data_IF_021224869905
#
_entry.id   IF_021224869905
#
_cell.length_a   1.000
_cell.length_b   1.000
_cell.length_c   1.000
_cell.angle_alpha   90.00
_cell.angle_beta   90.00
_cell.angle_gamma   90.00
#
_symmetry.space_group_name_H-M   'P 1'
#
loop_
_entity.id
_entity.type
_entity.pdbx_description
1 polymer ?
#
# COMPACT_ATOMS: atom_id res chain seq x y z
N UNK A 1 76.16 -9.53 -26.40
CA UNK A 1 77.43 -8.78 -27.07
C UNK A 1 76.83 -7.42 -26.51
N UNK A 2 77.34 -6.45 -25.49
CA UNK A 2 76.79 -5.89 -24.15
C UNK A 2 76.91 -4.29 -23.80
N UNK A 3 77.19 -3.60 -22.72
CA UNK A 3 77.61 -2.87 -22.01
C UNK A 3 77.62 -1.50 -21.98
N UNK A 4 76.90 -0.66 -21.25
CA UNK A 4 77.33 -0.75 -19.60
C UNK A 4 77.04 0.30 -18.54
N UNK A 5 76.58 0.78 -17.25
CA UNK A 5 76.75 1.13 -16.50
C UNK A 5 77.21 2.63 -16.42
N UNK A 6 76.69 3.33 -15.20
CA UNK A 6 77.02 3.29 -14.00
C UNK A 6 75.83 4.60 -13.07
N UNK A 7 75.45 4.38 -11.92
CA UNK A 7 76.14 4.41 -10.51
C UNK A 7 75.63 5.76 -10.61
N UNK A 8 75.47 6.50 -9.30
CA UNK A 8 75.50 5.80 -7.50
C UNK A 8 74.49 7.05 -6.86
N UNK A 9 73.94 6.24 -6.26
CA UNK A 9 73.68 5.78 -4.55
C UNK A 9 73.96 6.92 -3.25
N UNK A 10 73.46 6.85 -3.21
CA UNK A 10 73.25 7.54 -0.91
C UNK A 10 71.95 7.57 -0.57
N UNK A 11 71.90 8.01 0.41
CA UNK A 11 71.74 7.21 1.32
C UNK A 11 70.62 7.57 2.19
N UNK A 12 70.23 6.30 2.97
CA UNK A 12 69.75 5.72 4.20
C UNK A 12 69.72 6.94 5.25
N UNK A 13 68.40 6.92 5.65
CA UNK A 13 67.45 6.98 7.21
C UNK A 13 66.36 7.16 7.14
N UNK A 14 65.32 6.73 8.22
CA UNK A 14 65.41 5.69 9.51
C UNK A 14 63.99 5.36 9.57
N UNK A 15 63.40 4.38 9.65
CA UNK A 15 62.37 4.07 10.86
C UNK A 15 62.51 4.28 11.95
N UNK A 16 61.07 4.49 13.23
CA UNK A 16 59.87 3.36 12.91
C UNK A 16 58.65 4.08 13.66
N UNK A 17 57.88 3.37 13.39
CA UNK A 17 56.33 3.25 14.34
C UNK A 17 55.66 3.91 15.03
N UNK A 18 54.20 4.31 14.22
CA UNK A 18 53.15 4.86 15.52
C UNK A 18 52.33 4.18 15.29
N UNK A 19 52.21 3.45 16.30
CA UNK A 19 50.56 2.64 16.54
C UNK A 19 49.21 3.58 16.42
N UNK A 20 48.25 2.57 16.43
CA UNK A 20 47.00 2.09 16.80
C UNK A 20 45.74 3.20 16.67
N UNK A 21 44.56 2.65 16.37
CA UNK A 21 43.40 2.79 16.87
C UNK A 21 42.33 3.90 15.99
N UNK A 22 41.23 3.01 15.23
CA UNK A 22 40.69 2.48 16.28
C UNK A 22 39.43 3.22 16.13
N UNK A 23 38.29 3.43 15.24
CA UNK A 23 37.49 4.87 15.29
C UNK A 23 36.06 3.79 15.92
N UNK A 24 35.51 3.85 17.03
CA UNK A 24 34.30 3.40 17.33
C UNK A 24 32.80 3.81 16.00
N UNK A 25 32.16 2.86 16.03
CA UNK A 25 31.00 3.02 15.85
C UNK A 25 30.29 3.58 16.88
N UNK A 26 29.15 4.62 16.64
CA UNK A 26 28.42 5.11 17.62
C UNK A 26 27.21 5.17 17.59
N UNK A 27 26.41 4.17 18.14
CA UNK A 27 24.78 4.05 18.29
C UNK A 27 24.06 5.09 18.76
N UNK A 28 22.82 5.32 18.01
CA UNK A 28 22.34 6.11 18.67
C UNK A 28 21.05 5.62 19.08
N UNK A 29 21.30 5.63 20.62
CA UNK A 29 19.87 5.25 21.43
C UNK A 29 20.23 6.33 22.66
N UNK A 30 18.75 6.56 23.05
CA UNK A 30 18.08 7.00 24.05
C UNK A 30 18.64 8.34 24.42
N UNK A 31 18.00 9.38 24.57
CA UNK A 31 17.31 10.42 25.47
C UNK A 31 15.66 10.42 25.97
N UNK A 32 15.31 10.22 27.25
CA UNK A 32 14.28 9.86 28.02
C UNK A 32 13.13 10.98 27.72
N UNK A 33 12.28 11.03 27.75
CA UNK A 33 11.03 10.84 28.86
C UNK A 33 10.36 12.60 29.21
N UNK A 34 9.47 12.79 28.54
CA UNK A 34 8.34 13.67 28.97
C UNK A 34 6.92 13.26 28.46
N UNK A 35 6.38 13.08 29.89
CA UNK A 35 5.24 12.68 29.89
C UNK A 35 3.99 13.00 29.05
N UNK A 36 3.32 12.29 28.62
CA UNK A 36 1.98 12.37 27.79
C UNK A 36 1.26 11.94 29.10
N UNK A 37 0.31 13.00 29.25
CA UNK A 37 -0.94 12.93 30.47
C UNK A 37 -1.96 12.64 29.19
N UNK A 38 -2.64 11.28 29.78
CA UNK A 38 -3.61 10.40 29.00
C UNK A 38 -4.88 11.40 29.08
N UNK A 39 -5.33 11.80 28.09
CA UNK A 39 -6.54 12.18 27.76
C UNK A 39 -7.23 11.56 27.19
N UNK A 40 -8.79 10.71 27.68
CA UNK A 40 -9.41 10.16 27.79
C UNK A 40 -10.55 10.64 26.60
N UNK A 41 -10.98 10.25 25.26
CA UNK A 41 -12.09 11.15 24.65
C UNK A 41 -13.44 10.92 25.62
N UNK A 42 -14.37 11.54 25.62
CA UNK A 42 -15.56 11.59 26.34
C UNK A 42 -16.57 10.55 25.79
N UNK A 43 -17.11 9.91 26.22
CA UNK A 43 -18.29 9.53 25.61
C UNK A 43 -19.26 9.88 24.68
N UNK A 44 -20.13 9.68 23.41
CA UNK A 44 -21.20 10.27 22.71
C UNK A 44 -22.26 10.12 23.60
N UNK A 45 -22.94 11.19 23.62
CA UNK A 45 -24.09 11.16 24.48
C UNK A 45 -25.52 9.92 23.17
N UNK A 46 -26.00 9.83 24.00
CA UNK A 46 -27.15 8.63 23.58
C UNK A 46 -28.73 9.61 23.30
N UNK A 47 -28.91 9.66 22.43
CA UNK A 47 -30.52 9.73 21.44
C UNK A 47 -31.34 9.11 22.54
N UNK A 48 -32.35 9.79 23.11
CA UNK A 48 -32.91 9.97 23.32
C UNK A 48 -34.27 9.74 22.52
N UNK A 49 -35.23 8.58 22.93
CA UNK A 49 -36.34 8.02 21.84
C UNK A 49 -37.17 8.51 22.88
N UNK A 50 -38.43 9.20 22.08
CA UNK A 50 -39.50 10.14 22.30
C UNK A 50 -40.62 9.20 21.67
N UNK A 51 -41.52 8.19 22.10
CA UNK A 51 -42.58 8.03 21.79
C UNK A 51 -43.70 9.22 21.88
N UNK A 52 -44.87 8.96 21.18
CA UNK A 52 -45.97 9.15 21.34
C UNK A 52 -47.20 9.07 20.44
N UNK A 53 -48.17 8.48 20.46
CA UNK A 53 -49.29 8.12 19.89
C UNK A 53 -49.90 8.55 18.74
N UNK A 54 -50.46 8.36 17.33
CA UNK A 54 -51.49 8.77 16.91
C UNK A 54 -52.85 8.98 17.57
N UNK A 55 -54.13 8.46 16.69
CA UNK A 55 -54.51 8.59 15.07
C UNK A 55 -55.28 9.52 14.42
N UNK A 56 -55.27 9.31 13.42
CA UNK A 56 -57.13 9.42 12.69
C UNK A 56 -56.94 9.11 11.27
N UNK A 57 -57.73 8.36 10.79
CA UNK A 57 -58.63 8.29 9.70
C UNK A 57 -58.27 8.96 8.64
N UNK A 58 -57.67 8.25 7.13
CA UNK A 58 -58.25 8.41 6.21
C UNK A 58 -57.96 7.45 4.73
N UNK A 59 -59.38 6.66 4.65
CA UNK A 59 -58.95 5.66 3.87
C UNK A 59 -58.92 6.39 1.88
N UNK A 60 -58.32 6.25 0.98
CA UNK A 60 -58.26 6.51 -0.30
C UNK A 60 -57.48 5.25 -0.97
N UNK A 61 -57.94 4.82 -1.82
CA UNK A 61 -57.35 3.87 -2.46
C UNK A 61 -56.41 4.72 -4.23
N UNK A 62 -55.21 3.85 -4.53
CA UNK A 62 -54.70 4.35 -5.23
C UNK A 62 -53.18 3.85 -5.75
N UNK A 63 -53.07 2.92 -6.33
CA UNK A 63 -52.20 1.83 -6.79
C UNK A 63 -51.49 2.99 -7.65
N UNK A 64 -49.75 3.12 -7.83
CA UNK A 64 -49.24 3.36 -9.04
C UNK A 64 -47.46 3.16 -8.31
N UNK A 65 -47.01 2.06 -8.07
CA UNK A 65 -45.49 1.96 -7.83
C UNK A 65 -44.36 2.45 -9.05
N UNK A 66 -43.53 3.03 -8.81
CA UNK A 66 -42.01 2.86 -9.82
C UNK A 66 -41.09 4.10 -9.08
N UNK A 67 -40.65 3.93 -8.06
CA UNK A 67 -39.31 4.86 -7.55
C UNK A 67 -38.38 4.29 -8.90
N UNK A 68 -37.87 5.32 -9.01
CA UNK A 68 -36.56 5.38 -10.25
C UNK A 68 -35.00 4.67 -9.44
N UNK A 69 -34.46 3.67 -9.80
CA UNK A 69 -33.63 2.65 -9.23
C UNK A 69 -32.43 3.10 -10.15
N UNK A 70 -31.74 4.40 -9.55
CA UNK A 70 -30.21 4.57 -10.40
C UNK A 70 -29.56 3.23 -9.91
N UNK A 71 -29.69 2.37 -10.70
CA UNK A 71 -28.18 1.14 -10.57
C UNK A 71 -27.57 1.77 -11.36
N UNK A 72 -26.15 1.96 -11.36
CA UNK A 72 -24.91 1.76 -11.84
C UNK A 72 -24.41 0.64 -11.97
N UNK A 73 -25.67 0.03 -13.25
CA UNK A 73 -25.01 -1.37 -13.93
C UNK A 73 -23.76 -0.91 -14.48
N UNK A 74 -22.59 -1.13 -13.95
CA UNK A 74 -21.38 -1.40 -14.22
C UNK A 74 -21.58 -2.72 -15.26
N UNK A 75 -22.17 -3.26 -16.15
CA UNK A 75 -21.93 -3.92 -17.03
C UNK A 75 -20.78 -4.84 -17.70
N UNK A 76 -20.05 -5.66 -17.49
CA UNK A 76 -19.55 -6.63 -18.16
C UNK A 76 -18.75 -7.26 -17.57
N UNK A 77 -18.51 -8.73 -17.28
CA UNK A 77 -17.75 -9.91 -16.78
C UNK A 77 -16.75 -9.70 -15.75
N UNK A 78 -16.71 -10.05 -14.75
CA UNK A 78 -15.21 -10.30 -14.01
C UNK A 78 -16.35 -11.90 -13.03
N UNK A 79 -15.79 -13.15 -13.26
CA UNK A 79 -15.48 -14.38 -12.42
C UNK A 79 -15.72 -13.89 -10.92
N UNK A 80 -16.05 -14.66 -10.02
CA UNK A 80 -16.16 -14.55 -8.72
C UNK A 80 -14.37 -14.30 -8.17
N UNK A 81 -14.34 -13.49 -8.04
CA UNK A 81 -12.86 -13.01 -7.13
C UNK A 81 -12.83 -14.23 -5.99
N UNK A 82 -12.03 -14.74 -5.81
CA UNK A 82 -11.42 -15.64 -5.59
C UNK A 82 -9.32 -15.86 -4.54
N UNK A 83 -9.78 -15.59 -3.51
CA UNK A 83 -8.45 -16.37 -3.40
C UNK A 83 -8.68 -17.08 -1.91
N UNK A 84 -7.59 -17.61 -1.65
CA UNK A 84 -7.58 -19.09 -0.65
C UNK A 84 -6.01 -18.75 0.07
N UNK A 85 -6.68 -18.57 1.39
CA UNK A 85 -5.11 -18.23 2.36
C UNK A 85 -4.74 -19.58 3.28
N UNK A 86 -3.63 -20.04 3.89
CA UNK A 86 -2.91 -20.98 4.56
C UNK A 86 -2.28 -20.36 5.76
N UNK A 87 -2.20 -20.93 6.76
CA UNK A 87 -1.69 -20.70 8.30
C UNK A 87 -0.34 -21.36 8.29
N UNK A 88 -0.06 -21.55 7.08
CA UNK A 88 1.77 -21.93 7.21
C UNK A 88 1.92 -21.57 5.27
N UNK A 89 3.59 -21.54 5.40
CA UNK A 89 4.01 -21.86 4.32
C UNK A 89 3.96 -23.16 3.42
N UNK A 90 3.83 -22.68 1.89
CA UNK A 90 3.66 -24.16 0.90
C UNK A 90 2.61 -24.36 0.79
N UNK A 91 1.43 -23.75 1.03
CA UNK A 91 -0.12 -24.40 1.09
C UNK A 91 -0.29 -25.39 2.30
N UNK A 92 0.26 -25.07 3.26
CA UNK A 92 -0.33 -25.95 3.87
C UNK A 92 -0.91 -25.70 4.99
N UNK A 93 -1.26 -26.56 6.60
CA UNK A 93 -2.24 -26.05 7.40
C UNK A 93 -3.49 -25.87 7.38
N UNK A 94 -4.09 -25.16 7.99
CA UNK A 94 -5.46 -24.37 7.96
C UNK A 94 -5.83 -23.77 6.51
N UNK A 95 -6.77 -24.06 6.22
CA UNK A 95 -7.58 -23.76 4.73
C UNK A 95 -8.55 -22.73 5.02
N UNK A 96 -8.35 -21.43 3.98
CA UNK A 96 -9.90 -20.69 4.23
C UNK A 96 -9.95 -20.16 2.87
N UNK A 97 -10.68 -19.89 1.93
CA UNK A 97 -11.31 -19.55 0.75
C UNK A 97 -12.30 -18.30 0.73
N UNK A 98 -12.10 -17.22 0.52
CA UNK A 98 -12.69 -16.08 0.02
C UNK A 98 -13.09 -15.55 -1.17
N UNK A 99 -14.47 -15.20 -0.84
CA UNK A 99 -15.13 -14.34 -2.49
C UNK A 99 -15.34 -12.86 -2.06
N UNK A 100 -15.00 -12.32 -0.84
CA UNK A 100 -15.15 -11.22 -0.43
C UNK A 100 -14.00 -10.89 0.65
N UNK A 101 -14.23 -9.59 1.01
CA UNK A 101 -12.83 -8.73 2.25
C UNK A 101 -13.29 -9.80 3.44
N UNK A 102 -12.26 -9.79 3.87
CA UNK A 102 -11.83 -10.44 5.29
C UNK A 102 -11.28 -9.13 6.00
N UNK A 103 -11.78 -8.69 6.98
CA UNK A 103 -11.44 -7.09 8.08
C UNK A 103 -10.44 -7.98 8.72
N UNK A 104 -10.48 -9.57 9.33
CA UNK A 104 -9.81 -9.98 10.30
C UNK A 104 -9.72 -11.90 9.78
N UNK A 105 -8.62 -12.47 9.08
CA UNK A 105 -8.24 -13.53 9.43
C UNK A 105 -8.14 -14.11 11.25
N UNK A 106 -8.18 -13.52 11.99
CA UNK A 106 -7.79 -13.81 13.88
C UNK A 106 -9.21 -14.56 14.47
N UNK A 107 -9.96 -13.97 13.48
CA UNK A 107 -11.80 -14.54 13.82
C UNK A 107 -11.81 -15.73 13.20
N UNK A 108 -11.49 -15.94 12.40
CA UNK A 108 -10.84 -17.48 11.50
C UNK A 108 -10.03 -18.30 12.24
N UNK A 109 -9.27 -17.78 13.54
CA UNK A 109 -8.39 -18.48 14.07
C UNK A 109 -7.08 -18.67 13.35
N UNK A 110 -6.45 -18.08 13.01
CA UNK A 110 -5.09 -17.74 12.02
C UNK A 110 -4.38 -16.54 13.01
N UNK A 111 -3.26 -17.19 12.92
CA UNK A 111 -2.49 -15.85 13.54
C UNK A 111 -1.96 -14.96 12.34
N UNK A 112 -1.78 -15.19 11.68
CA UNK A 112 -1.44 -14.40 10.09
C UNK A 112 -1.64 -15.43 8.89
N UNK A 113 -2.12 -14.99 7.92
CA UNK A 113 -1.79 -15.80 6.48
C UNK A 113 -0.50 -15.62 6.56
N UNK A 114 0.37 -17.01 6.30
CA UNK A 114 1.55 -17.30 5.49
C UNK A 114 2.14 -17.98 4.11
N UNK A 115 0.50 -18.45 3.59
CA UNK A 115 1.04 -18.52 2.12
C UNK A 115 -0.58 -18.34 1.59
N UNK A 116 -0.49 -18.40 0.19
CA UNK A 116 -1.91 -17.67 -0.41
C UNK A 116 -1.73 -18.07 -2.15
N UNK A 117 -3.02 -18.08 -2.44
CA UNK A 117 -3.40 -18.34 -4.01
C UNK A 117 -4.35 -17.30 -4.38
N UNK A 118 -4.06 -16.14 -5.41
CA UNK A 118 -4.94 -16.18 -5.91
C UNK A 118 -5.26 -15.91 -6.98
N UNK A 119 -6.21 -16.75 -6.89
CA UNK A 119 -7.53 -17.89 -8.51
C UNK A 119 -8.33 -16.54 -9.22
N UNK A 120 -8.30 -15.70 -8.81
CA UNK A 120 -8.96 -14.78 -9.75
C UNK A 120 -9.51 -13.49 -8.99
N UNK A 121 -9.18 -12.49 -9.75
CA UNK A 121 -9.48 -10.95 -9.27
C UNK A 121 -7.97 -10.29 -8.79
N UNK A 122 -7.69 -9.39 -8.46
CA UNK A 122 -6.83 -8.26 -7.87
C UNK A 122 -7.43 -8.37 -6.39
N UNK A 123 -6.78 -8.23 -5.33
CA UNK A 123 -6.68 -8.07 -4.50
C UNK A 123 -5.53 -7.17 -3.16
N UNK A 124 -5.85 -6.74 -2.76
CA UNK A 124 -4.85 -5.95 -1.26
C UNK A 124 -4.79 -6.47 0.13
N UNK A 125 -4.19 -7.45 -0.01
CA UNK A 125 -3.66 -7.27 1.46
C UNK A 125 -3.12 -6.52 2.80
N UNK A 126 -3.33 -6.55 3.81
CA UNK A 126 -2.84 -6.17 4.62
C UNK A 126 -2.19 -6.53 6.07
N UNK A 127 -1.12 -5.42 6.64
CA UNK A 127 -0.21 -5.97 7.54
C UNK A 127 -1.01 -5.94 8.63
N UNK A 128 -1.97 -5.20 9.16
CA UNK A 128 -3.23 -5.32 10.23
C UNK A 128 -4.48 -5.86 10.15
N UNK A 129 -5.20 -5.71 10.87
CA UNK A 129 -6.47 -6.14 11.05
C UNK A 129 -7.34 -4.37 10.52
N UNK A 130 -8.42 -4.77 10.04
CA UNK A 130 -9.53 -3.08 9.78
C UNK A 130 -8.87 -2.69 8.43
N UNK A 131 -8.13 -3.48 7.25
CA UNK A 131 -7.58 -3.07 6.22
C UNK A 131 -6.34 -1.95 6.54
N UNK A 132 -5.51 -1.94 7.46
CA UNK A 132 -4.55 -1.41 7.86
C UNK A 132 -2.99 -1.63 8.32
N UNK A 133 -2.39 -0.55 7.87
CA UNK A 133 -0.92 -0.79 8.11
C UNK A 133 -0.32 -0.86 6.57
N UNK A 134 0.71 -1.88 6.26
CA UNK A 134 1.65 -1.79 4.98
C UNK A 134 0.39 -2.97 4.30
N UNK A 135 0.16 -2.34 2.51
CA UNK A 135 -0.26 -3.15 1.85
C UNK A 135 0.52 -3.82 1.06
N UNK A 136 -0.66 -4.64 0.57
CA UNK A 136 0.27 -5.79 -0.96
C UNK A 136 -0.70 -5.95 -1.51
N UNK A 137 -0.30 -5.51 -3.20
CA UNK A 137 -0.62 -5.99 -4.13
C UNK A 137 -1.14 -7.88 -4.83
N UNK A 138 -2.02 -8.30 -4.28
CA UNK A 138 -2.09 -9.84 -4.67
C UNK A 138 -3.10 -9.89 -6.03
N UNK A 139 -2.15 -9.79 -6.94
CA UNK A 139 -2.27 -10.54 -8.20
C UNK A 139 -2.78 -11.58 -8.34
N UNK A 140 -3.38 -11.96 -9.39
CA UNK A 140 -3.54 -13.88 -9.93
C UNK A 140 -2.52 -14.39 -9.46
N UNK A 141 -2.07 -15.29 -8.80
CA UNK A 141 -0.51 -16.07 -8.41
C UNK A 141 -0.60 -16.90 -7.23
N UNK A 142 -0.05 -17.39 -7.43
CA UNK A 142 0.71 -18.21 -6.09
C UNK A 142 1.65 -18.15 -5.38
N UNK A 143 1.36 -17.67 -3.96
CA UNK A 143 2.06 -16.77 -3.25
C UNK A 143 3.33 -17.96 -2.13
N UNK A 144 3.70 -18.92 -2.10
CA UNK A 144 4.31 -19.92 -1.11
C UNK A 144 4.84 -19.25 0.42
N UNK A 145 5.16 -18.20 0.18
CA UNK A 145 5.45 -17.71 1.75
C UNK A 145 5.80 -16.21 1.68
N UNK A 146 5.98 -15.26 2.58
CA UNK A 146 5.88 -13.76 2.82
C UNK A 146 6.38 -13.14 1.86
N UNK A 147 7.94 -13.48 1.83
CA UNK A 147 8.76 -13.01 0.41
C UNK A 147 8.05 -12.90 -0.84
N UNK A 148 7.02 -13.71 -1.09
CA UNK A 148 6.76 -13.53 -2.31
C UNK A 148 5.67 -12.65 -2.78
N UNK A 149 4.72 -11.75 -1.27
CA UNK A 149 4.17 -10.78 -1.47
C UNK A 149 4.68 -9.31 -1.36
N UNK A 150 5.72 -9.60 -0.28
CA UNK A 150 5.87 -8.67 -0.10
C UNK A 150 7.49 -8.35 -0.35
N UNK A 151 8.43 -9.73 -1.66
CA UNK A 151 9.71 -9.30 -1.84
C UNK A 151 10.51 -7.83 -2.36
N UNK A 152 9.70 -7.07 -2.63
CA UNK A 152 9.86 -5.70 -3.72
C UNK A 152 10.15 -4.51 -2.57
N UNK A 153 9.71 -4.94 -0.86
CA UNK A 153 9.48 -4.24 -0.02
C UNK A 153 10.78 -3.63 1.26
N UNK A 154 11.54 -2.73 1.10
CA UNK A 154 12.26 -2.52 2.20
C UNK A 154 12.16 -2.60 3.22
N UNK A 155 10.63 -2.62 3.54
CA UNK A 155 10.52 -3.16 5.23
C UNK A 155 9.75 -5.15 5.24
N UNK A 156 10.70 -5.59 5.95
CA UNK A 156 10.06 -7.16 5.91
C UNK A 156 9.05 -7.42 7.10
N UNK A 157 7.90 -7.78 6.63
CA UNK A 157 7.00 -7.57 7.32
C UNK A 157 6.25 -9.13 6.50
N UNK A 158 6.29 -10.00 7.91
CA UNK A 158 5.29 -11.03 7.37
C UNK A 158 4.27 -11.16 7.82
N UNK A 159 3.39 -10.03 8.48
CA UNK A 159 1.95 -10.23 8.85
C UNK A 159 1.27 -9.89 7.44
N UNK A 160 0.09 -10.90 7.55
CA UNK A 160 -1.10 -10.01 6.74
C UNK A 160 -2.68 -10.77 7.41
N UNK A 161 -2.98 -9.92 7.68
CA UNK A 161 -4.18 -10.11 8.81
C UNK A 161 -5.42 -9.45 8.14
N UNK A 162 -5.17 -8.92 7.16
CA UNK A 162 -6.77 -8.59 6.77
C UNK A 162 -6.87 -8.33 4.97
N UNK A 163 -7.83 -8.77 3.89
CA UNK A 163 -7.49 -8.71 3.11
C UNK A 163 -9.15 -8.39 2.43
N UNK A 164 -9.16 -7.31 0.68
CA UNK A 164 -10.19 -7.39 -0.12
C UNK A 164 -9.74 -6.95 -0.91
N UNK A 165 -11.06 -7.37 -1.99
CA UNK A 165 -11.01 -7.44 -3.29
C UNK A 165 -10.58 -5.95 -3.79
N UNK A 166 -9.94 -5.42 -4.99
CA UNK A 166 -9.59 -4.25 -5.62
C UNK A 166 -10.50 -4.07 -6.96
N UNK A 167 -11.71 -3.93 -6.31
CA UNK A 167 -13.30 -4.10 -7.06
C UNK A 167 -13.01 -2.99 -8.91
N UNK A 168 -12.20 -1.99 -8.66
CA UNK A 168 -12.25 -1.19 -9.79
C UNK A 168 -11.13 -1.40 -10.19
N UNK A 169 -10.27 -2.60 -10.34
CA UNK A 169 -8.88 -3.36 -11.30
C UNK A 169 -9.29 -3.20 -12.87
N UNK A 170 -9.03 -2.42 -13.67
CA UNK A 170 -9.30 -2.81 -14.89
C UNK A 170 -8.10 -1.98 -15.50
N UNK A 171 -6.88 -3.58 -15.97
CA UNK A 171 -5.85 -2.78 -16.00
C UNK A 171 -6.08 -2.47 -17.73
N UNK A 172 -6.90 -2.28 -18.41
CA UNK A 172 -7.16 -1.72 -19.84
C UNK A 172 -7.58 -0.48 -19.92
N UNK A 173 -8.78 0.16 -19.04
CA UNK A 173 -8.45 1.32 -18.98
C UNK A 173 -8.46 1.93 -17.46
N UNK A 174 -7.14 2.12 -17.33
CA UNK A 174 -6.59 2.58 -15.96
C UNK A 174 -5.81 4.19 -16.11
N UNK A 175 -6.56 5.11 -15.70
CA UNK A 175 -6.01 6.51 -15.81
C UNK A 175 -6.03 7.30 -14.63
N UNK A 176 -5.04 7.54 -14.33
CA UNK A 176 -4.22 8.70 -13.29
C UNK A 176 -3.53 9.73 -13.53
N UNK A 177 -3.86 10.65 -12.54
CA UNK A 177 -3.26 12.09 -12.75
C UNK A 177 -2.38 12.34 -11.41
N UNK A 178 -1.28 12.31 -11.58
CA UNK A 178 -0.16 12.75 -10.51
C UNK A 178 0.23 14.41 -10.63
N UNK A 179 0.17 14.79 -9.36
CA UNK A 179 0.77 16.01 -9.13
C UNK A 179 1.61 16.59 -7.97
N UNK A 180 2.31 17.62 -8.31
CA UNK A 180 3.33 18.19 -7.57
C UNK A 180 3.17 18.62 -5.86
N UNK A 181 2.03 19.06 -6.05
CA UNK A 181 1.54 19.09 -4.59
C UNK A 181 0.16 18.39 -3.81
N UNK A 182 0.20 18.80 -3.20
CA UNK A 182 -1.68 18.21 -2.11
C UNK A 182 -2.35 19.13 -3.03
N UNK A 183 -3.44 18.97 -2.55
CA UNK A 183 -4.62 19.58 -3.00
C UNK A 183 -4.72 19.84 -4.64
N UNK A 184 -4.18 18.96 -5.50
CA UNK A 184 -4.32 18.78 -7.02
C UNK A 184 -3.54 20.49 -7.43
N UNK A 185 -2.50 20.65 -6.46
CA UNK A 185 -1.48 21.76 -7.09
C UNK A 185 -0.38 21.40 -7.64
N UNK A 186 0.31 22.63 -8.79
CA UNK A 186 1.37 22.70 -8.81
C UNK A 186 1.31 21.66 -10.56
N UNK A 187 2.97 20.81 -10.75
CA UNK A 187 2.95 20.11 -12.60
C UNK A 187 1.75 19.10 -11.86
N UNK A 188 1.00 18.87 -13.23
CA UNK A 188 0.92 17.72 -13.62
C UNK A 188 1.38 17.06 -14.47
N UNK A 189 0.82 15.36 -14.41
CA UNK A 189 1.26 14.80 -15.04
C UNK A 189 0.24 13.53 -15.53
N UNK A 190 -0.42 13.00 -16.57
CA UNK A 190 -1.54 11.83 -16.76
C UNK A 190 -0.66 10.87 -17.25
N UNK A 191 -1.02 9.38 -16.50
CA UNK A 191 -0.43 8.13 -17.00
C UNK A 191 -1.74 7.47 -17.35
N UNK A 192 -1.23 6.22 -17.98
CA UNK A 192 -2.45 5.85 -18.75
C UNK A 192 -1.41 4.13 -18.89
N UNK A 193 -0.20 4.31 -18.56
CA UNK A 193 0.70 3.36 -18.86
C UNK A 193 1.74 2.95 -17.14
N UNK A 194 2.65 1.50 -17.42
CA UNK A 194 3.26 1.41 -16.17
C UNK A 194 4.57 2.46 -16.23
N UNK A 195 5.11 2.63 -15.13
CA UNK A 195 6.17 3.78 -15.25
C UNK A 195 7.61 3.33 -13.97
N UNK A 196 8.22 2.65 -14.25
CA UNK A 196 9.33 1.73 -13.39
C UNK A 196 9.85 2.57 -12.78
N UNK A 197 9.99 4.05 -13.32
CA UNK A 197 10.28 5.35 -12.91
C UNK A 197 9.94 6.46 -13.30
N UNK A 198 9.22 7.39 -12.46
CA UNK A 198 8.71 8.81 -12.95
C UNK A 198 9.51 9.62 -13.48
N UNK A 199 11.16 9.76 -12.73
CA UNK A 199 12.33 10.66 -13.22
C UNK A 199 12.48 9.99 -14.63
N UNK A 200 12.63 9.23 -15.11
CA UNK A 200 12.38 8.69 -16.41
C UNK A 200 11.57 9.16 -17.53
N UNK A 201 10.22 9.39 -16.75
CA UNK A 201 9.37 9.57 -18.10
C UNK A 201 9.67 11.33 -17.78
N UNK A 202 10.22 12.23 -16.89
CA UNK A 202 10.40 13.68 -16.80
C UNK A 202 9.82 14.15 -15.81
N UNK A 203 9.09 13.47 -14.41
CA UNK A 203 8.72 13.77 -13.93
C UNK A 203 10.24 14.31 -12.85
N UNK A 204 9.70 15.51 -11.80
CA UNK A 204 10.49 16.36 -11.39
C UNK A 204 10.73 16.13 -9.96
N UNK A 205 11.86 15.86 -9.33
CA UNK A 205 12.03 15.03 -8.05
C UNK A 205 11.39 13.51 -7.86
N UNK A 206 11.09 12.83 -6.38
CA UNK A 206 10.63 11.95 -5.88
C UNK A 206 9.88 12.46 -4.87
N UNK A 207 8.92 13.00 -5.35
CA UNK A 207 7.96 13.23 -4.44
C UNK A 207 6.56 13.53 -5.25
N UNK A 208 5.41 13.12 -4.56
CA UNK A 208 4.30 13.11 -5.72
C UNK A 208 3.40 13.68 -4.70
N UNK A 209 2.50 14.95 -4.67
CA UNK A 209 1.82 16.04 -3.45
C UNK A 209 0.25 14.88 -3.59
N UNK A 210 -0.26 14.46 -4.68
CA UNK A 210 -1.54 14.24 -4.36
C UNK A 210 -1.61 13.32 -5.71
N UNK A 211 -3.07 12.74 -6.16
CA UNK A 211 -3.33 11.50 -6.52
C UNK A 211 -4.58 11.99 -7.38
N UNK A 212 -4.82 11.97 -8.30
CA UNK A 212 -6.82 11.89 -8.88
C UNK A 212 -6.77 10.78 -9.71
N UNK A 213 -7.34 9.45 -9.92
CA UNK A 213 -7.85 8.23 -10.12
C UNK A 213 -8.76 8.27 -11.03
N UNK A 214 -8.96 9.06 -11.81
CA UNK A 214 -10.22 8.35 -13.24
C UNK A 214 -10.93 7.13 -13.56
N UNK A 215 -10.00 6.22 -13.28
CA UNK A 215 -10.28 4.97 -14.15
C UNK A 215 -9.32 3.86 -13.61
N UNK A 216 -9.51 2.44 -13.40
CA UNK A 216 -8.95 1.31 -12.98
C UNK A 216 -8.44 1.74 -11.22
N UNK A 217 -7.43 0.80 -11.20
CA UNK A 217 -6.41 0.84 -9.87
C UNK A 217 -5.27 0.71 -10.20
N UNK A 218 -4.57 1.57 -9.18
CA UNK A 218 -3.26 1.34 -9.30
C UNK A 218 -2.38 1.23 -7.85
N UNK A 219 -1.03 0.78 -8.21
CA UNK A 219 -0.09 0.86 -7.02
C UNK A 219 0.97 1.72 -7.28
N UNK A 220 1.35 2.72 -6.34
CA UNK A 220 2.84 3.24 -6.33
C UNK A 220 3.58 2.70 -5.34
N UNK A 221 5.04 2.81 -5.76
CA UNK A 221 5.90 2.53 -4.73
C UNK A 221 7.09 3.58 -4.66
N UNK A 222 7.54 3.60 -3.48
CA UNK A 222 8.74 4.56 -3.07
C UNK A 222 10.15 4.92 -3.60
N UNK A 223 10.58 3.45 -4.17
CA UNK A 223 11.16 3.72 -5.12
C UNK A 223 11.04 2.96 -6.53
N UNK A 224 12.33 3.25 -7.50
CA UNK A 224 12.34 3.12 -8.78
C UNK A 224 12.00 1.32 -8.51
N UNK A 225 11.32 0.66 -10.01
CA UNK A 225 11.33 -0.50 -10.23
C UNK A 225 10.32 -0.98 -9.15
N UNK A 226 9.08 -0.44 -8.79
CA UNK A 226 8.28 -0.78 -7.77
C UNK A 226 8.43 -1.15 -6.36
N UNK A 227 9.71 -0.56 -6.00
CA UNK A 227 10.80 -1.28 -4.75
C UNK A 227 10.26 -0.46 -3.58
N UNK A 228 10.45 -0.80 -2.18
CA UNK A 228 9.82 -0.15 -1.12
C UNK A 228 8.28 -0.16 -0.69
N UNK A 229 8.03 0.71 -0.22
CA UNK A 229 6.18 0.68 0.92
C UNK A 229 5.42 1.14 -0.83
N UNK A 230 4.34 0.46 -0.62
CA UNK A 230 3.67 0.09 -1.70
C UNK A 230 2.04 1.00 -1.10
N UNK A 231 1.52 1.91 -2.25
CA UNK A 231 0.40 2.19 -1.50
C UNK A 231 -1.09 2.03 -2.77
N UNK A 232 -2.07 1.62 -2.59
CA UNK A 232 -2.92 1.37 -3.10
C UNK A 232 -4.27 2.26 -3.57
N UNK A 233 -3.96 2.58 -4.64
CA UNK A 233 -4.81 4.07 -5.44
C UNK A 233 -6.07 3.47 -6.30
N UNK A 234 -7.39 3.58 -6.20
CA UNK A 234 -8.47 3.71 -6.37
C UNK A 234 -9.27 4.50 -6.99
N UNK A 235 -9.83 4.09 -8.34
CA UNK A 235 -11.01 4.95 -8.71
C UNK A 235 -12.50 5.30 -7.71
N UNK A 236 -13.12 4.56 -7.00
CA UNK A 236 -14.01 3.73 -6.05
C UNK A 236 -13.86 4.67 -5.28
N UNK A 237 -12.82 4.35 -4.79
CA UNK A 237 -12.35 5.33 -3.30
C UNK A 237 -12.28 6.95 -2.87
N UNK A 238 -13.05 7.58 -2.25
CA UNK A 238 -12.91 8.65 -1.70
C UNK A 238 -13.55 9.38 -3.87
N UNK A 239 -13.83 8.82 -4.42
CA UNK A 239 -14.08 9.31 -5.98
C UNK A 239 -12.88 9.26 -6.57
N UNK A 240 -11.64 8.17 -6.45
CA UNK A 240 -10.13 8.96 -7.18
C UNK A 240 -9.74 9.73 -6.73
N UNK A 241 -9.95 10.47 -5.53
CA UNK A 241 -9.52 12.29 -5.30
C UNK A 241 -8.49 11.42 -3.85
N UNK A 242 -7.51 11.56 -3.95
CA UNK A 242 -6.01 11.06 -2.69
C UNK A 242 -5.73 12.67 -2.67
N UNK A 243 -5.86 13.42 -1.98
CA UNK A 243 -5.43 15.20 -1.80
C UNK A 243 -4.39 14.94 -0.99
N UNK A 244 -3.89 14.33 0.10
CA UNK A 244 -2.73 14.17 0.82
C UNK A 244 -2.27 12.58 1.10
N UNK A 245 -0.97 12.56 1.04
CA UNK A 245 -0.48 11.19 1.64
C UNK A 245 -1.46 10.53 2.68
N UNK A 246 -1.70 11.08 3.64
CA UNK A 246 -2.41 10.67 4.76
C UNK A 246 -3.73 9.52 3.70
N UNK A 247 -3.99 9.79 3.02
CA UNK A 247 -5.32 9.15 2.15
C UNK A 247 -4.87 8.06 2.00
N UNK A 248 -3.32 7.85 1.42
CA UNK A 248 -3.11 6.78 0.61
C UNK A 248 -3.21 5.42 1.66
N UNK A 249 -3.15 5.44 2.57
CA UNK A 249 -3.10 4.50 3.74
C UNK A 249 -2.63 4.94 4.50
N UNK A 250 -2.80 4.01 6.07
CA UNK A 250 -2.47 4.62 7.26
C UNK A 250 -0.81 4.21 7.55
N UNK A 251 -0.27 3.17 6.66
CA UNK A 251 1.38 3.35 6.43
C UNK A 251 2.11 4.76 6.02
N UNK A 252 1.12 5.38 5.63
CA UNK A 252 1.99 5.98 3.92
C UNK A 252 2.58 7.44 5.37
N UNK A 253 3.79 7.74 5.40
CA UNK A 253 4.21 8.75 6.20
C UNK A 253 4.90 9.84 5.35
N UNK A 254 5.25 9.52 3.55
CA UNK A 254 5.87 11.08 3.14
C UNK A 254 5.47 10.90 2.01
N UNK A 255 5.48 11.71 0.98
CA UNK A 255 5.25 11.53 0.01
C UNK A 255 6.13 11.52 -0.86
N UNK A 256 7.03 10.51 -0.42
CA UNK A 256 7.82 10.09 -1.75
C UNK A 256 7.44 9.07 -2.46
N UNK A 257 7.71 9.16 -4.04
CA UNK A 257 6.80 7.61 -5.09
C UNK A 257 7.57 8.34 -5.78
N UNK A 258 8.31 7.01 -6.90
CA UNK A 258 9.22 7.09 -7.57
C UNK A 258 8.92 6.35 -9.21
N UNK A 259 8.44 5.22 -8.52
CA UNK A 259 7.35 4.81 -9.66
C UNK A 259 5.76 3.93 -9.55
N UNK A 260 5.08 3.58 -10.47
CA UNK A 260 3.41 3.64 -10.02
C UNK A 260 3.24 2.62 -11.52
N UNK A 261 2.34 1.50 -11.33
CA UNK A 261 1.78 0.52 -12.17
C UNK A 261 0.48 0.34 -12.13
N UNK A 262 -0.55 -0.02 -13.12
CA UNK A 262 -1.57 -0.41 -13.28
C UNK A 262 -1.72 -1.90 -12.35
N UNK A 263 -3.03 -2.18 -11.47
CA UNK A 263 -2.90 -3.47 -11.19
C UNK A 263 -3.86 -4.33 -11.74
N UNK A 264 -3.42 -5.23 -12.22
CA UNK A 264 -3.90 -6.44 -13.00
C UNK A 264 -5.12 -7.01 -12.20
N UNK A 265 -6.24 -7.37 -13.16
CA UNK A 265 -7.31 -8.42 -12.48
C UNK A 265 -7.11 -9.72 -12.90
#
# INVERSE_FOLDING_TARGET
MPLSLSAEANGADTSPLGLQLGLPFVPAAHLLSRGFVSQRPAPLHAYKSLTSAGPRSGMFSGSIAEEGDMALQCTKSAGHWKIVVWDEEGFQGRRHEFTAECPSVLELGFETVRSLKVLSGAWVGFEHAGFQGQQYVLERGEYPCWDAWSGNTAYPAERLTSFRPVACANHRDSRLTIFEQENFLGRKGELSDDYPSLQAMGWDGNEVGSFHVQSGAWVCSQFPGYRGFQYVLECDHHSGDYKHFREWGTHAQTFQVQSVRRIQQ
#
